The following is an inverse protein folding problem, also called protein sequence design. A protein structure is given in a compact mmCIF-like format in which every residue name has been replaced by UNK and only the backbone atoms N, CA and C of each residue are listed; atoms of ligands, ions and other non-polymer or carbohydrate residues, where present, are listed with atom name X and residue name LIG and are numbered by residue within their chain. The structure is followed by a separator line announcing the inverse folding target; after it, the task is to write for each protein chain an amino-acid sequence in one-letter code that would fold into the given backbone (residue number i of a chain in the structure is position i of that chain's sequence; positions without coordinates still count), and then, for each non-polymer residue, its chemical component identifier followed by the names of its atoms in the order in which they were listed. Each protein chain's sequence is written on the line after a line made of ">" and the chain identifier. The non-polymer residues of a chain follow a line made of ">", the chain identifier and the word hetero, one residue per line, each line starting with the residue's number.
data_IF_235085898062
#
_entry.id   IF_235085898062
#
_cell.length_a   1.000
_cell.length_b   1.000
_cell.length_c   1.000
_cell.angle_alpha   90.00
_cell.angle_beta   90.00
_cell.angle_gamma   90.00
#
_symmetry.space_group_name_H-M   'P 1'
#
loop_
_entity.id
_entity.type
_entity.pdbx_description
1 polymer ?
#
# COMPACT_ATOMS: atom_id res chain seq x y z
N UNK A 1 -3.00 31.16 2.18
CA UNK A 1 -2.00 30.54 1.23
C UNK A 1 -2.06 29.14 1.35
N UNK A 2 -2.65 27.96 1.03
CA UNK A 2 -2.91 26.98 0.63
C UNK A 2 -1.12 26.22 -0.10
N UNK A 3 0.09 26.20 0.89
CA UNK A 3 1.33 25.67 0.03
C UNK A 3 0.62 24.58 -1.03
N UNK A 4 0.84 24.71 -2.23
CA UNK A 4 0.97 23.54 -2.88
C UNK A 4 1.75 22.35 -2.73
N UNK A 5 1.27 20.96 -2.78
CA UNK A 5 2.22 19.94 -2.29
C UNK A 5 3.13 19.57 -2.91
N UNK A 6 4.58 19.58 -2.78
CA UNK A 6 5.30 18.84 -3.50
C UNK A 6 4.79 17.38 -3.83
N UNK A 7 6.09 17.31 -5.23
CA UNK A 7 6.09 15.78 -6.08
C UNK A 7 6.49 15.28 -4.95
N UNK A 8 7.18 15.26 -4.42
CA UNK A 8 8.11 14.41 -2.79
C UNK A 8 7.50 14.25 -1.99
N UNK A 9 6.89 14.89 -1.70
CA UNK A 9 5.70 14.78 -0.08
C UNK A 9 4.36 14.46 -0.97
N UNK A 10 3.82 14.61 -2.12
CA UNK A 10 2.75 13.09 -2.45
C UNK A 10 3.33 11.82 -2.54
N UNK A 11 4.70 11.41 -3.19
CA UNK A 11 4.96 10.01 -2.74
C UNK A 11 4.85 9.82 -1.60
N UNK A 12 6.11 10.33 -0.18
CA UNK A 12 6.36 9.97 0.96
C UNK A 12 4.48 9.70 1.34
N UNK A 13 3.35 10.16 1.07
CA UNK A 13 2.68 9.98 2.06
C UNK A 13 1.92 8.86 1.08
N UNK A 14 1.87 8.62 -0.32
CA UNK A 14 1.58 7.35 -0.92
C UNK A 14 2.13 6.06 -0.34
N UNK A 15 3.92 6.10 -0.07
CA UNK A 15 4.80 5.29 0.58
C UNK A 15 4.23 4.60 1.83
N UNK A 16 3.76 5.95 2.75
CA UNK A 16 3.14 5.34 3.75
C UNK A 16 2.10 5.03 3.74
N UNK A 17 1.06 5.18 3.02
CA UNK A 17 -1.03 4.49 2.67
C UNK A 17 -0.09 3.43 2.49
N UNK A 18 0.83 2.72 1.43
CA UNK A 18 1.33 1.23 1.15
C UNK A 18 1.55 0.38 2.55
N UNK A 19 2.61 0.82 3.05
CA UNK A 19 3.19 0.81 4.51
C UNK A 19 2.42 0.72 5.32
N UNK A 20 0.75 0.94 5.50
CA UNK A 20 0.22 1.38 6.67
C UNK A 20 0.27 1.63 7.86
N UNK A 21 1.37 2.87 7.41
CA UNK A 21 2.04 3.45 8.28
C UNK A 21 1.34 4.91 8.72
N UNK A 22 -0.14 5.04 8.31
CA UNK A 22 -1.10 5.80 8.51
C UNK A 22 -2.29 6.03 9.56
N UNK A 23 -3.18 6.49 9.97
CA UNK A 23 -4.37 6.70 10.76
C UNK A 23 -4.99 6.48 9.56
N UNK A 24 -6.63 6.05 10.13
CA UNK A 24 -7.53 5.52 8.77
C UNK A 24 -7.98 6.88 8.24
N UNK A 25 -8.38 8.07 9.03
CA UNK A 25 -9.06 9.31 8.73
C UNK A 25 -7.76 9.60 7.65
N UNK A 26 -6.35 9.89 7.77
CA UNK A 26 -5.21 10.34 6.76
C UNK A 26 -5.11 9.24 5.52
N UNK A 27 -5.07 7.93 5.89
CA UNK A 27 -5.40 6.98 4.38
C UNK A 27 -6.63 7.55 3.55
N UNK A 28 -7.78 7.62 4.20
CA UNK A 28 -8.99 8.00 2.97
C UNK A 28 -8.61 9.30 3.14
N UNK A 29 -8.39 10.49 3.12
CA UNK A 29 -7.68 11.72 2.97
C UNK A 29 -6.77 11.59 1.54
N UNK A 30 -6.33 10.51 1.24
CA UNK A 30 -5.01 9.81 0.27
C UNK A 30 -5.88 9.80 -0.62
N UNK A 31 -6.65 8.46 -0.18
CA UNK A 31 -7.51 7.83 -1.59
C UNK A 31 -8.59 8.53 -2.26
N UNK A 32 -8.78 9.74 -1.37
CA UNK A 32 -10.12 10.99 -1.82
C UNK A 32 -9.00 11.77 -2.68
N UNK A 33 -8.06 12.19 -2.82
CA UNK A 33 -7.07 12.93 -3.30
C UNK A 33 -6.64 12.01 -4.61
N UNK A 34 -6.47 10.49 -4.43
CA UNK A 34 -6.05 9.79 -5.93
C UNK A 34 -7.23 9.83 -6.71
N UNK A 35 -8.23 9.93 -6.16
CA UNK A 35 -9.47 9.91 -6.84
C UNK A 35 -9.53 11.20 -7.59
N UNK A 36 -9.57 12.65 -7.07
CA UNK A 36 -9.83 13.45 -7.54
C UNK A 36 -8.83 14.31 -8.34
N UNK A 37 -7.40 14.00 -7.79
CA UNK A 37 -6.42 14.78 -8.20
C UNK A 37 -5.49 13.54 -9.08
N UNK A 38 -5.13 14.37 -10.33
CA UNK A 38 -4.23 13.12 -11.61
C UNK A 38 -2.85 12.87 -11.65
N UNK A 39 -2.12 13.91 -10.79
CA UNK A 39 -0.94 13.87 -9.83
C UNK A 39 -1.14 13.12 -8.84
N UNK A 40 -2.03 12.77 -7.78
CA UNK A 40 -1.88 11.58 -6.75
C UNK A 40 -2.05 10.55 -7.44
N UNK A 41 -2.61 10.33 -8.24
CA UNK A 41 -3.53 9.10 -8.80
C UNK A 41 -2.29 8.64 -10.19
N UNK A 42 -0.90 9.52 -10.85
CA UNK A 42 -0.48 9.28 -11.24
C UNK A 42 0.69 8.02 -10.52
N UNK A 43 1.14 9.48 -9.27
CA UNK A 43 1.93 8.40 -7.95
C UNK A 43 2.01 7.20 -7.92
N UNK A 44 0.40 7.14 -7.22
CA UNK A 44 -0.55 6.04 -6.46
C UNK A 44 -0.21 4.70 -7.40
N UNK A 45 -0.47 4.88 -8.46
CA UNK A 45 -0.37 4.33 -9.70
C UNK A 45 1.13 3.47 -9.88
N UNK A 46 1.97 4.38 -10.10
CA UNK A 46 2.91 3.81 -10.37
C UNK A 46 3.95 3.07 -9.37
N UNK A 47 3.59 3.51 -7.96
CA UNK A 47 4.01 2.39 -6.78
C UNK A 47 3.62 1.54 -6.61
N UNK A 48 1.73 1.06 -7.05
CA UNK A 48 1.29 0.08 -6.82
C UNK A 48 1.89 -0.67 -8.13
N UNK A 49 1.83 -0.75 -9.14
CA UNK A 49 2.09 -1.29 -10.42
C UNK A 49 4.13 -2.02 -9.71
N UNK A 50 4.85 -0.96 -9.23
CA UNK A 50 5.72 -1.10 -9.19
C UNK A 50 6.09 -2.39 -7.64
N UNK A 51 5.14 -2.18 -6.80
CA UNK A 51 5.35 -3.12 -5.39
C UNK A 51 4.75 -4.64 -6.13
N UNK A 52 3.33 -4.59 -6.87
CA UNK A 52 3.13 -5.64 -7.66
C UNK A 52 4.29 -6.03 -8.35
N UNK A 53 4.84 -5.91 -9.45
CA UNK A 53 6.37 -6.54 -10.19
C UNK A 53 7.36 -6.79 -9.00
N UNK A 54 7.32 -6.03 -7.79
CA UNK A 54 8.53 -6.37 -7.19
C UNK A 54 7.69 -8.08 -6.12
N UNK A 55 6.80 -7.90 -5.86
CA UNK A 55 5.75 -8.81 -5.47
C UNK A 55 5.71 -10.21 -6.31
N UNK A 56 5.88 -10.14 -7.75
CA UNK A 56 5.44 -11.46 -8.51
C UNK A 56 6.87 -11.82 -9.08
N UNK A 57 7.82 -10.99 -8.93
CA UNK A 57 9.72 -11.62 -9.05
C UNK A 57 10.07 -12.09 -8.01
N UNK A 58 9.88 -11.37 -7.28
CA UNK A 58 10.69 -11.96 -5.81
C UNK A 58 10.37 -13.80 -5.33
N UNK A 59 11.35 -14.33 -5.75
CA UNK A 59 11.11 -15.51 -5.13
C UNK A 59 10.88 -15.78 -3.61
N UNK A 60 9.78 -16.43 -3.30
CA UNK A 60 8.92 -16.73 -1.66
C UNK A 60 9.25 -18.31 -1.76
N UNK A 61 9.98 -18.23 -0.12
CA UNK A 61 10.00 -19.87 0.07
C UNK A 61 8.62 -19.95 0.14
N UNK A 62 8.45 -21.67 -0.58
CA UNK A 62 6.84 -22.22 -0.26
C UNK A 62 6.70 -22.45 1.15
N UNK A 63 5.58 -22.08 1.66
CA UNK A 63 5.26 -22.58 3.15
C UNK A 63 5.01 -24.34 3.01
N UNK A 64 4.99 -24.85 4.76
CA UNK A 64 4.79 -25.96 4.72
C UNK A 64 3.15 -26.14 4.75
N UNK A 65 2.61 -27.33 4.34
CA UNK A 65 0.85 -27.55 4.75
C UNK A 65 1.03 -27.41 5.98
N UNK A 66 2.03 -28.00 7.09
CA UNK A 66 1.72 -28.34 8.28
C UNK A 66 1.07 -26.82 9.03
N UNK A 67 2.32 -26.33 9.12
CA UNK A 67 2.32 -24.64 8.91
C UNK A 67 0.43 -24.00 8.72
N UNK A 68 -0.18 -23.91 7.56
CA UNK A 68 -0.88 -23.92 6.72
C UNK A 68 -1.92 -23.97 7.66
N UNK A 69 -2.21 -25.79 8.14
CA UNK A 69 -3.44 -26.14 8.82
C UNK A 69 -3.28 -26.13 10.62
N UNK A 70 -1.99 -25.59 11.22
CA UNK A 70 -1.58 -24.87 12.70
C UNK A 70 -2.37 -23.84 12.56
N UNK A 71 -2.44 -23.05 11.12
CA UNK A 71 -2.87 -21.35 11.84
C UNK A 71 -4.64 -21.72 11.59
N UNK A 72 -4.28 -22.37 10.33
CA UNK A 72 -6.26 -22.07 9.94
C UNK A 72 -6.83 -22.90 11.44
N UNK A 73 -6.81 -24.22 12.29
CA UNK A 73 -7.26 -24.63 13.32
C UNK A 73 -6.67 -23.69 14.69
N UNK A 74 -6.06 -22.77 14.49
CA UNK A 74 -5.49 -21.54 16.06
C UNK A 74 -6.75 -20.28 15.39
N UNK A 75 -7.57 -19.83 14.18
CA UNK A 75 -8.50 -18.98 13.87
C UNK A 75 -9.98 -19.91 13.90
N UNK A 76 -9.87 -21.06 14.21
CA UNK A 76 -11.03 -21.83 14.26
C UNK A 76 -11.88 -22.18 15.54
N UNK A 77 -11.00 -21.63 16.70
CA UNK A 77 -11.46 -21.78 18.02
C UNK A 77 -12.40 -20.61 18.30
#
# INVERSE_FOLDING_TARGET
>A
MKRSETSGEIKRKIHMLFDNALDHHEANNILEKVDSDPKYSSVYRKEKDFREFVRTNIARPGVSNNLIENIKNSLGK
#
